data_IF_282789493915
#
_entry.id   IF_282789493915
#
_cell.length_a   1.000
_cell.length_b   1.000
_cell.length_c   1.000
_cell.angle_alpha   90.00
_cell.angle_beta   90.00
_cell.angle_gamma   90.00
#
_symmetry.space_group_name_H-M   'P 1'
#
loop_
_entity.id
_entity.type
_entity.pdbx_description
1 polymer ?
#
# COMPACT_ATOMS: atom_id res chain seq x y z
N UNK A 1 -17.85 3.93 -14.38
CA UNK A 1 -17.94 5.04 -13.38
C UNK A 1 -17.66 4.20 -12.02
N UNK A 2 -16.90 3.28 -12.33
CA UNK A 2 -16.68 2.51 -11.66
C UNK A 2 -14.85 3.20 -10.87
N UNK A 3 -14.13 3.27 -11.75
CA UNK A 3 -12.60 3.55 -11.87
C UNK A 3 -12.37 4.94 -10.90
N UNK A 4 -13.25 5.76 -10.28
CA UNK A 4 -13.05 7.14 -10.03
C UNK A 4 -13.30 6.27 -7.86
N UNK A 5 -14.19 5.16 -7.75
CA UNK A 5 -14.55 5.10 -6.47
C UNK A 5 -13.41 4.35 -5.96
N UNK A 6 -12.74 2.87 -7.08
CA UNK A 6 -12.05 2.15 -6.58
C UNK A 6 -10.73 3.43 -6.40
N UNK A 7 -10.41 4.34 -7.51
CA UNK A 7 -8.64 4.81 -6.86
C UNK A 7 -9.39 5.32 -5.42
N UNK A 8 -10.23 5.70 -5.12
CA UNK A 8 -10.46 6.58 -3.70
C UNK A 8 -10.18 5.59 -2.62
N UNK A 9 -11.17 4.68 -2.60
CA UNK A 9 -11.16 3.65 -2.08
C UNK A 9 -9.47 3.22 -1.80
N UNK A 10 -8.41 3.08 -2.64
CA UNK A 10 -7.35 2.46 -2.65
C UNK A 10 -6.78 3.59 -1.80
N UNK A 11 -6.53 4.61 -2.22
CA UNK A 11 -6.54 6.03 -1.83
C UNK A 11 -6.35 5.64 -0.38
N UNK A 12 -7.80 5.60 0.01
CA UNK A 12 -8.22 5.30 1.82
C UNK A 12 -7.43 4.45 1.86
N UNK A 13 -7.13 3.08 1.62
CA UNK A 13 -6.25 1.81 2.13
C UNK A 13 -4.89 2.34 2.09
N UNK A 14 -4.63 3.17 1.33
CA UNK A 14 -2.92 3.92 1.20
C UNK A 14 -2.48 4.49 2.94
N UNK A 15 -3.60 5.71 2.61
CA UNK A 15 -3.43 5.98 4.02
C UNK A 15 -3.65 5.70 5.32
N UNK A 16 -4.48 4.51 5.49
CA UNK A 16 -4.31 3.54 6.70
C UNK A 16 -2.95 2.96 7.28
N UNK A 17 -2.60 2.58 5.60
CA UNK A 17 -1.13 1.91 5.56
C UNK A 17 0.18 3.13 5.84
N UNK A 18 -0.04 4.13 5.29
CA UNK A 18 0.93 4.64 5.92
C UNK A 18 1.02 5.95 7.56
N UNK A 19 -0.08 5.58 7.56
CA UNK A 19 -0.33 5.53 9.12
C UNK A 19 -0.11 4.57 10.62
N UNK A 20 0.34 3.64 9.69
CA UNK A 20 1.07 2.65 10.40
C UNK A 20 2.95 2.32 10.47
N UNK A 21 3.42 3.22 9.81
CA UNK A 21 4.57 3.54 9.66
C UNK A 21 5.36 3.68 10.97
N UNK A 22 4.93 4.62 12.13
CA UNK A 22 5.43 4.96 13.31
C UNK A 22 5.54 2.72 13.70
N UNK A 23 4.22 2.38 13.77
CA UNK A 23 4.47 0.76 14.37
C UNK A 23 5.33 -0.38 13.58
N UNK A 24 5.62 0.47 12.73
CA UNK A 24 6.50 -0.62 11.89
C UNK A 24 8.20 -0.07 12.08
N UNK A 25 7.97 1.21 12.02
CA UNK A 25 9.52 2.05 12.76
C UNK A 25 9.72 1.08 14.21
N UNK A 26 8.84 1.29 14.95
CA UNK A 26 8.60 0.71 16.22
C UNK A 26 9.43 -0.65 16.27
N UNK A 27 9.20 -1.58 15.44
CA UNK A 27 9.10 -3.19 15.46
C UNK A 27 10.34 -3.43 15.42
N UNK A 28 11.21 -2.68 13.53
CA UNK A 28 12.15 -2.82 13.26
C UNK A 28 13.39 -2.09 14.20
N UNK A 29 13.25 -1.55 14.95
CA UNK A 29 14.22 -0.61 16.02
C UNK A 29 14.05 -1.62 16.90
N UNK A 30 12.92 -2.18 17.63
CA UNK A 30 13.33 -2.57 19.06
C UNK A 30 14.11 -3.85 18.51
N UNK A 31 14.07 -4.85 17.51
CA UNK A 31 14.42 -6.02 17.30
C UNK A 31 16.16 -5.77 16.90
N UNK A 32 16.56 -4.40 16.37
CA UNK A 32 18.18 -4.13 15.96
C UNK A 32 18.13 -5.08 15.09
N UNK A 33 17.47 -5.10 14.36
CA UNK A 33 17.57 -5.96 12.72
C UNK A 33 19.02 -5.49 12.18
N UNK A 34 19.47 -6.01 11.25
CA UNK A 34 20.90 -5.34 10.92
C UNK A 34 20.64 -5.17 9.21
N UNK A 35 19.33 -3.99 9.08
CA UNK A 35 18.96 -4.15 7.86
C UNK A 35 19.13 -2.79 7.50
N UNK A 36 19.02 -2.13 6.09
CA UNK A 36 18.58 -0.84 6.04
C UNK A 36 17.17 -0.22 6.18
N UNK A 37 16.77 0.75 7.53
CA UNK A 37 15.60 1.03 7.84
C UNK A 37 14.47 0.80 7.48
N UNK A 38 15.07 2.16 6.23
CA UNK A 38 14.39 3.14 5.23
C UNK A 38 13.79 1.46 4.23
N UNK A 39 14.84 0.91 3.58
CA UNK A 39 14.59 0.36 2.71
C UNK A 39 13.22 -0.90 3.31
N UNK A 40 13.83 -1.63 4.93
CA UNK A 40 12.90 -2.24 5.46
C UNK A 40 11.30 -1.69 5.72
N UNK A 41 11.35 -0.83 6.45
CA UNK A 41 9.91 0.00 6.62
C UNK A 41 9.06 0.33 4.86
N UNK A 42 10.02 0.68 4.11
CA UNK A 42 9.07 0.89 3.00
C UNK A 42 8.94 -0.46 2.10
N UNK A 43 9.63 -1.36 2.45
CA UNK A 43 9.36 -2.49 1.90
C UNK A 43 8.29 -3.06 2.41
N UNK A 44 7.76 -2.77 3.70
CA UNK A 44 6.64 -3.05 4.72
C UNK A 44 5.41 -2.37 3.94
N UNK A 45 5.80 -1.29 4.15
CA UNK A 45 4.53 -0.14 3.47
C UNK A 45 3.69 -0.91 2.37
N UNK A 46 4.84 -1.16 1.22
CA UNK A 46 4.54 -1.46 0.20
C UNK A 46 3.57 -2.90 0.23
N UNK A 47 4.11 -3.87 0.60
CA UNK A 47 3.58 -5.27 0.89
C UNK A 47 2.39 -4.91 1.54
N UNK A 48 2.01 -4.51 2.54
CA UNK A 48 1.24 -4.20 3.62
C UNK A 48 -0.46 -2.99 2.49
N UNK A 49 0.65 -2.62 1.74
CA UNK A 49 -0.85 -1.82 0.47
C UNK A 49 -1.05 -2.40 -0.35
N UNK A 50 -0.28 -3.35 -1.05
CA UNK A 50 -0.92 -4.38 -2.27
C UNK A 50 -1.48 -5.56 -1.47
N UNK A 51 -0.80 -5.99 -0.78
CA UNK A 51 -2.01 -6.66 0.00
C UNK A 51 -3.33 -6.35 0.32
N UNK A 52 -4.14 -5.32 1.08
CA UNK A 52 -4.54 -4.76 1.08
C UNK A 52 -5.88 -4.33 -0.07
N UNK A 53 -5.32 -3.68 -0.86
CA UNK A 53 -5.66 -2.88 -2.29
C UNK A 53 -6.16 -4.31 -3.20
N UNK A 54 -5.19 -5.18 -3.29
CA UNK A 54 -5.69 -6.64 -3.84
C UNK A 54 -6.99 -7.49 -3.03
N UNK A 55 -7.14 -7.51 -2.40
CA UNK A 55 -8.07 -8.54 -1.53
C UNK A 55 -9.28 -7.33 -1.57
N UNK A 56 -9.15 -6.03 -1.32
CA UNK A 56 -10.74 -4.83 -2.00
C UNK A 56 -11.04 -5.50 -2.93
N UNK A 57 -9.91 -5.23 -4.01
CA UNK A 57 -10.49 -5.56 -5.60
C UNK A 57 -11.00 -7.06 -5.99
N UNK A 58 -10.36 -8.12 -5.32
CA UNK A 58 -10.86 -8.93 -5.85
C UNK A 58 -12.29 -9.27 -4.97
N UNK A 59 -12.59 -8.98 -4.16
CA UNK A 59 -13.57 -9.04 -2.84
C UNK A 59 -14.77 -8.11 -4.19
N UNK A 60 -14.50 -7.12 -4.69
CA UNK A 60 -15.83 -6.06 -5.12
C UNK A 60 -15.55 -7.07 -6.68
N UNK A 61 -14.90 -7.84 -7.45
CA UNK A 61 -15.24 -8.24 -8.52
C UNK A 61 -15.89 -9.34 -8.37
N UNK A 62 -15.91 -10.33 -7.24
CA UNK A 62 -16.04 -11.09 -6.47
C UNK A 62 -18.17 -10.90 -6.37
N UNK A 63 -18.08 -9.71 -6.09
CA UNK A 63 -19.32 -9.29 -5.67
C UNK A 63 -19.86 -8.99 -6.99
N UNK A 64 -19.13 -8.85 -8.20
CA UNK A 64 -20.08 -7.77 -9.00
C UNK A 64 -19.88 -8.88 -10.44
N UNK A 65 -19.66 -10.17 -10.20
CA UNK A 65 -19.32 -11.82 -10.73
C UNK A 65 -19.06 -10.54 -12.50
N UNK A 66 -17.21 -10.17 -11.87
CA UNK A 66 -16.72 -9.35 -12.98
C UNK A 66 -15.92 -11.07 -13.84
N UNK A 67 -15.60 -10.95 -14.60
CA UNK A 67 -14.36 -12.51 -15.07
C UNK A 67 -12.65 -11.77 -14.46
N UNK A 68 -12.68 -12.80 -13.65
CA UNK A 68 -11.29 -13.12 -13.45
C UNK A 68 -10.23 -13.50 -14.72
N UNK A 69 -9.60 -12.71 -15.49
CA UNK A 69 -8.54 -13.20 -16.30
C UNK A 69 -7.18 -11.84 -16.02
N UNK A 70 -6.53 -12.63 -17.12
CA UNK A 70 -5.30 -12.08 -16.71
C UNK A 70 -5.36 -10.39 -17.38
N UNK A 71 -5.99 -9.70 -18.04
CA UNK A 71 -6.42 -8.16 -18.42
C UNK A 71 -6.99 -7.27 -17.18
N UNK A 72 -8.11 -7.83 -16.79
CA UNK A 72 -8.34 -7.65 -14.99
C UNK A 72 -7.55 -7.37 -14.13
N UNK A 73 -6.36 -8.80 -14.27
CA UNK A 73 -5.38 -8.61 -13.09
C UNK A 73 -4.64 -7.15 -13.18
N UNK A 74 -3.96 -7.54 -14.82
CA UNK A 74 -2.89 -6.07 -14.94
C UNK A 74 -3.86 -4.60 -14.98
N UNK A 75 -5.04 -4.60 -15.33
CA UNK A 75 -5.50 -3.50 -14.66
C UNK A 75 -5.90 -3.14 -13.17
N UNK A 76 -6.22 -4.17 -12.54
CA UNK A 76 -5.64 -4.15 -10.92
C UNK A 76 -4.35 -3.52 -10.46
N UNK A 77 -3.34 -3.92 -11.13
CA UNK A 77 -2.13 -3.86 -10.85
C UNK A 77 -1.53 -2.40 -10.91
N UNK A 78 -1.93 -2.02 -12.24
CA UNK A 78 -1.81 -1.11 -12.71
C UNK A 78 -2.15 0.30 -11.79
N UNK A 79 -3.90 -0.29 -11.30
CA UNK A 79 -4.23 0.85 -10.36
C UNK A 79 -3.54 1.13 -9.30
N UNK A 80 -3.36 -0.07 -8.54
CA UNK A 80 -2.86 0.17 -7.34
C UNK A 80 -1.21 0.21 -7.55
N UNK A 81 -0.33 0.40 -8.17
CA UNK A 81 0.79 1.16 -8.58
C UNK A 81 1.04 2.41 -8.79
N UNK A 82 -0.07 2.99 -9.67
CA UNK A 82 -0.59 4.12 -9.98
C UNK A 82 -0.70 5.13 -8.80
N UNK A 83 -1.78 4.27 -7.45
CA UNK A 83 -1.93 5.26 -6.46
C UNK A 83 -0.75 5.22 -5.60
N UNK A 84 0.14 3.90 -5.65
CA UNK A 84 1.10 4.05 -4.59
C UNK A 84 2.43 4.83 -5.02
N UNK A 85 2.58 5.10 -6.54
CA UNK A 85 3.39 6.39 -7.32
C UNK A 85 2.73 7.63 -6.82
N UNK A 86 1.91 7.94 -7.24
CA UNK A 86 1.35 9.17 -6.93
C UNK A 86 1.73 9.78 -5.08
N UNK A 87 1.80 8.92 -4.33
CA UNK A 87 1.63 8.70 -3.02
C UNK A 87 3.42 8.75 -2.17
N UNK A 88 4.46 8.34 -3.48
CA UNK A 88 5.41 7.95 -2.66
C UNK A 88 6.45 9.45 -2.56
N UNK A 89 6.24 10.50 -2.13
CA UNK A 89 6.96 11.58 -1.73
C UNK A 89 6.37 11.55 -0.34
N UNK A 90 5.02 11.20 0.16
CA UNK A 90 4.31 11.34 1.53
C UNK A 90 5.27 10.07 2.16
N UNK A 91 5.15 9.30 1.41
CA UNK A 91 5.76 8.04 2.41
C UNK A 91 7.43 7.88 2.78
N UNK A 92 7.86 8.65 1.85
CA UNK A 92 9.35 9.11 2.27
C UNK A 92 9.47 10.07 3.10
N UNK A 93 8.25 10.70 3.18
CA UNK A 93 8.39 11.86 3.88
C UNK A 93 8.30 11.62 5.59
N UNK A 94 6.94 10.41 5.83
CA UNK A 94 6.37 10.07 7.14
C UNK A 94 7.57 8.88 7.41
N UNK A 95 8.22 8.23 6.47
CA UNK A 95 9.31 6.84 7.39
C UNK A 95 10.79 7.77 7.81
N UNK A 96 11.13 8.91 7.21
CA UNK A 96 12.41 10.10 7.60
C UNK A 96 11.59 10.48 9.07
N UNK A 97 10.56 11.21 8.69
CA UNK A 97 9.71 11.47 10.01
C UNK A 97 9.62 10.87 11.40
N UNK A 98 9.15 9.62 11.48
CA UNK A 98 9.18 8.24 11.66
C UNK A 98 10.51 7.57 12.71
N UNK A 99 11.73 7.93 11.72
CA UNK A 99 12.64 7.30 12.17
C UNK A 99 13.77 8.42 12.86
N UNK A 100 12.95 10.11 12.70
CA UNK A 100 13.57 10.96 13.77
C UNK A 100 12.90 11.65 15.15
N UNK A 101 11.73 10.69 15.19
CA UNK A 101 11.18 10.85 16.46
C UNK A 101 11.28 10.19 17.61
#
# INVERSE_FOLDING_TARGET
MDGIEDKKEIETLLNIVINQIPSYTNMVNSEHWDVNLDDCIFGMVYHSFVAKATDYLNNKRTDTEQENNAESTFKMMSLISEVFNERLPDIKQEIVSSLNS
#
